data_IF_220640709118
#
_entry.id   IF_220640709118
#
_cell.length_a   1.000
_cell.length_b   1.000
_cell.length_c   1.000
_cell.angle_alpha   90.00
_cell.angle_beta   90.00
_cell.angle_gamma   90.00
#
_symmetry.space_group_name_H-M   'P 1'
#
loop_
_entity.id
_entity.type
_entity.pdbx_description
1 polymer ?
#
# COMPACT_ATOMS: atom_id res chain seq x y z
N UNK A 1 -16.85 -4.31 9.01
CA UNK A 1 -17.27 -4.60 7.40
C UNK A 1 -16.77 -6.58 7.14
N UNK A 2 -18.25 -7.10 6.54
CA UNK A 2 -17.47 -8.36 5.88
C UNK A 2 -16.99 -8.54 4.61
N UNK A 3 -16.81 -9.67 4.56
CA UNK A 3 -15.83 -10.07 2.79
C UNK A 3 -16.60 -8.87 1.71
N UNK A 4 -18.16 -9.90 2.24
CA UNK A 4 -18.58 -9.34 0.18
C UNK A 4 -19.36 -7.94 0.93
N UNK A 5 -18.92 -7.46 1.57
CA UNK A 5 -19.30 -5.46 1.71
C UNK A 5 -18.11 -5.32 1.41
N UNK A 6 -16.89 -5.55 1.64
CA UNK A 6 -15.53 -5.31 1.53
C UNK A 6 -15.11 -5.48 -0.10
N UNK A 7 -15.66 -6.74 -0.78
CA UNK A 7 -15.44 -6.41 -1.90
C UNK A 7 -16.23 -5.88 -2.99
N UNK A 8 -17.49 -5.28 -1.99
CA UNK A 8 -18.04 -4.48 -3.05
C UNK A 8 -17.64 -2.88 -3.21
N UNK A 9 -17.21 -2.79 -1.89
CA UNK A 9 -16.38 -1.46 -1.74
C UNK A 9 -14.99 -0.83 -2.26
N UNK A 10 -14.34 -2.32 -2.95
CA UNK A 10 -12.80 -2.56 -3.08
C UNK A 10 -13.42 -2.31 -4.91
N UNK A 11 -14.07 -1.09 -5.46
CA UNK A 11 -14.33 -0.79 -6.56
C UNK A 11 -13.49 -1.13 -7.40
N UNK A 12 -12.04 -1.23 -7.93
CA UNK A 12 -11.51 -1.83 -8.51
C UNK A 12 -11.27 -3.25 -8.90
N UNK A 13 -11.11 -4.04 -7.57
CA UNK A 13 -11.59 -5.37 -7.57
C UNK A 13 -9.88 -5.48 -6.97
N UNK A 14 -9.78 -6.58 -6.38
CA UNK A 14 -8.57 -7.07 -5.76
C UNK A 14 -6.99 -7.80 -6.61
N UNK A 15 -7.92 -8.41 -7.95
CA UNK A 15 -6.27 -8.58 -8.66
C UNK A 15 -5.85 -9.53 -8.50
N UNK A 16 -4.57 -10.07 -9.01
CA UNK A 16 -4.08 -11.54 -8.74
C UNK A 16 -3.08 -11.59 -7.32
N UNK A 17 -3.00 -12.48 -7.04
CA UNK A 17 -2.04 -12.67 -5.74
C UNK A 17 -0.64 -11.91 -6.00
N UNK A 18 -0.07 -11.16 -5.36
CA UNK A 18 1.38 -10.34 -5.68
C UNK A 18 2.35 -11.46 -5.08
N UNK A 19 2.48 -11.71 -5.99
CA UNK A 19 3.54 -12.99 -6.43
C UNK A 19 5.09 -11.81 -6.23
N UNK A 20 4.92 -11.44 -6.65
CA UNK A 20 6.32 -11.02 -7.62
C UNK A 20 6.94 -10.26 -6.39
N UNK A 21 5.72 -9.33 -5.75
CA UNK A 21 6.79 -8.44 -4.33
C UNK A 21 6.22 -9.37 -2.81
N UNK A 22 5.94 -10.43 -2.79
CA UNK A 22 5.73 -11.04 -1.68
C UNK A 22 6.74 -11.46 -0.41
N UNK A 23 7.80 -10.97 -0.51
CA UNK A 23 9.43 -10.97 -0.43
C UNK A 23 8.96 -9.78 0.59
N UNK A 24 8.14 -8.81 0.29
CA UNK A 24 7.96 -7.34 1.13
C UNK A 24 7.27 -7.78 1.96
N UNK A 25 6.12 -8.50 2.08
CA UNK A 25 4.86 -8.59 2.63
C UNK A 25 5.31 -9.98 3.58
N UNK A 26 4.40 -9.46 5.19
CA UNK A 26 4.18 -10.94 5.94
C UNK A 26 2.47 -10.91 5.74
N UNK A 27 1.96 -12.28 5.50
CA UNK A 27 0.97 -12.34 4.60
C UNK A 27 0.32 -12.12 2.97
N UNK A 28 -1.29 -12.26 2.82
CA UNK A 28 -0.91 -12.29 1.09
C UNK A 28 -1.29 -11.21 1.05
N UNK A 29 -1.27 -10.37 0.03
CA UNK A 29 -1.69 -9.54 -0.36
C UNK A 29 -2.14 -9.52 -2.31
N UNK A 30 -2.65 -8.69 -3.04
CA UNK A 30 -2.97 -8.80 -3.95
C UNK A 30 -2.65 -7.42 -4.96
N UNK A 31 -2.25 -7.84 -5.99
CA UNK A 31 -2.00 -6.06 -6.75
C UNK A 31 -2.82 -6.58 -8.02
N UNK A 32 -3.74 -5.35 -8.32
CA UNK A 32 -4.31 -4.86 -9.65
C UNK A 32 -4.01 -3.38 -10.05
N UNK A 33 -2.55 -3.12 -10.83
CA UNK A 33 -2.59 -2.53 -11.37
C UNK A 33 -3.79 -1.72 -12.26
N UNK A 34 -3.72 -0.17 -11.89
CA UNK A 34 -4.81 0.42 -12.50
C UNK A 34 -4.17 1.58 -13.85
N UNK A 35 -3.08 1.51 -13.93
CA UNK A 35 -2.46 2.04 -15.14
C UNK A 35 -1.58 1.48 -15.66
N UNK A 36 -0.81 1.48 -16.65
CA UNK A 36 -0.14 1.10 -17.79
C UNK A 36 1.16 1.49 -17.29
N UNK A 37 2.29 0.66 -17.09
CA UNK A 37 3.64 1.71 -16.67
C UNK A 37 4.38 2.23 -17.94
N UNK A 38 5.17 2.82 -17.54
CA UNK A 38 5.52 3.78 -18.86
C UNK A 38 4.77 4.84 -19.73
N UNK A 39 3.50 5.13 -19.45
CA UNK A 39 2.39 6.04 -20.57
C UNK A 39 2.41 7.18 -20.11
N UNK A 40 2.83 7.56 -18.54
CA UNK A 40 2.60 8.45 -17.22
C UNK A 40 3.78 8.29 -16.44
N UNK A 41 4.11 9.58 -16.53
CA UNK A 41 5.05 9.66 -14.83
C UNK A 41 4.52 9.14 -13.52
N UNK A 42 3.22 8.97 -13.84
CA UNK A 42 2.59 8.34 -12.50
C UNK A 42 2.15 6.95 -12.92
N UNK A 43 2.24 5.81 -11.47
CA UNK A 43 1.91 4.89 -11.27
C UNK A 43 0.58 4.44 -10.63
N UNK A 44 -0.30 4.29 -10.82
CA UNK A 44 -1.55 3.53 -9.86
C UNK A 44 -1.70 2.16 -9.76
N UNK A 45 -1.90 1.83 -8.66
CA UNK A 45 -2.39 0.21 -8.37
C UNK A 45 -2.93 0.38 -7.23
N UNK A 46 -3.52 -0.78 -7.40
CA UNK A 46 -4.81 -1.42 -5.95
C UNK A 46 -4.01 -2.09 -5.26
N UNK A 47 -3.56 -2.21 -4.26
CA UNK A 47 -3.24 -3.42 -3.35
C UNK A 47 -4.20 -3.63 -1.83
N UNK A 48 -4.26 -5.00 -1.91
CA UNK A 48 -5.55 -5.46 -0.92
C UNK A 48 -4.76 -6.49 -0.24
N UNK A 49 -5.00 -6.12 1.03
CA UNK A 49 -4.32 -6.85 2.26
C UNK A 49 -5.40 -7.47 2.57
N UNK A 50 -5.33 -9.22 2.87
CA UNK A 50 -5.86 -9.68 3.77
C UNK A 50 -6.00 -9.68 5.05
N UNK A 51 -6.73 -9.67 6.45
CA UNK A 51 -6.63 -8.98 7.60
C UNK A 51 -4.95 -9.92 8.12
N UNK A 52 -4.47 -9.28 8.86
CA UNK A 52 -3.12 -8.98 9.21
C UNK A 52 -2.00 -9.06 8.49
N UNK A 53 -2.27 -9.33 7.16
CA UNK A 53 -1.09 -9.06 6.21
C UNK A 53 -0.46 -7.29 6.37
N UNK A 54 0.41 -7.14 6.29
CA UNK A 54 0.97 -6.13 6.61
C UNK A 54 2.14 -5.95 5.29
N UNK A 55 2.98 -5.02 4.63
CA UNK A 55 4.39 -4.85 4.16
C UNK A 55 5.66 -4.67 5.46
N UNK A 56 6.75 -5.17 5.06
CA UNK A 56 8.01 -4.97 6.19
C UNK A 56 8.14 -3.66 5.96
N UNK A 57 9.07 -2.50 6.83
CA UNK A 57 9.46 -1.91 7.20
C UNK A 57 10.24 -1.92 5.92
N UNK A 58 10.10 -0.35 5.53
CA UNK A 58 10.99 -0.46 4.00
C UNK A 58 10.97 1.71 3.72
N UNK A 59 12.05 1.56 2.65
CA UNK A 59 11.75 3.44 2.31
C UNK A 59 11.86 2.58 0.72
N UNK A 60 11.28 3.82 0.50
CA UNK A 60 11.26 4.44 -0.83
C UNK A 60 12.86 5.61 -1.35
N UNK A 61 13.95 5.47 -1.49
CA UNK A 61 14.64 6.00 -1.88
C UNK A 61 14.49 6.98 -3.40
N UNK A 62 14.81 8.40 -3.53
CA UNK A 62 14.86 8.91 -4.39
C UNK A 62 15.63 10.23 -4.01
N UNK A 63 16.35 11.00 -4.69
CA UNK A 63 17.31 12.00 -4.55
C UNK A 63 16.65 13.42 -4.46
N UNK A 64 15.46 13.17 -5.62
CA UNK A 64 14.49 14.12 -5.76
C UNK A 64 13.08 13.59 -6.05
N UNK A 65 12.00 14.09 -5.75
CA UNK A 65 10.57 13.93 -5.90
C UNK A 65 10.45 12.02 -5.31
N UNK A 66 9.61 11.16 -5.82
CA UNK A 66 9.76 10.26 -4.92
C UNK A 66 8.57 10.11 -4.16
N UNK A 67 8.82 9.31 -3.66
CA UNK A 67 7.57 8.47 -2.09
C UNK A 67 6.33 8.01 -2.81
N UNK A 68 5.48 8.17 -2.08
CA UNK A 68 4.12 7.31 -2.52
C UNK A 68 2.90 8.20 -1.64
N UNK A 69 1.62 8.09 -2.17
CA UNK A 69 0.48 8.77 -1.62
C UNK A 69 -0.03 7.12 -2.16
N UNK A 70 -0.86 7.01 -0.60
CA UNK A 70 -2.13 6.07 -0.19
C UNK A 70 -2.99 6.54 -0.15
N UNK A 71 -3.82 6.20 -0.62
CA UNK A 71 -5.42 6.91 -0.70
C UNK A 71 -6.27 4.98 -0.19
N UNK A 72 -7.01 5.34 1.01
CA UNK A 72 -7.73 4.33 1.71
C UNK A 72 -9.09 4.24 0.88
N UNK A 73 -9.34 3.22 0.24
CA UNK A 73 -10.71 2.91 -0.75
C UNK A 73 -11.68 2.03 0.15
N UNK A 74 -11.71 1.04 0.86
CA UNK A 74 -12.18 -0.02 1.59
C UNK A 74 -11.29 -0.60 2.78
N UNK A 75 -12.04 -0.93 3.82
CA UNK A 75 -11.62 -1.63 5.20
C UNK A 75 -10.62 -0.77 6.11
N UNK A 76 -10.48 -1.70 6.87
CA UNK A 76 -9.38 -0.58 7.66
C UNK A 76 -8.26 -1.09 7.69
N UNK A 77 -7.27 -0.60 8.52
CA UNK A 77 -5.48 -0.72 8.50
C UNK A 77 -5.04 -0.01 9.32
N UNK A 78 -3.66 0.22 9.34
CA UNK A 78 -2.36 0.50 10.25
C UNK A 78 -1.63 1.18 9.19
N UNK A 79 -1.01 2.45 9.51
CA UNK A 79 0.39 3.10 8.98
C UNK A 79 1.29 3.58 10.11
N UNK A 80 2.60 3.84 9.77
CA UNK A 80 3.46 4.03 10.73
C UNK A 80 4.84 4.51 10.14
N UNK A 81 5.08 5.47 10.56
CA UNK A 81 6.49 5.91 9.87
C UNK A 81 7.95 5.74 11.19
N UNK A 82 8.98 5.48 10.96
CA UNK A 82 9.16 5.52 12.05
C UNK A 82 9.67 6.25 12.99
N UNK A 83 9.99 6.22 14.42
CA UNK A 83 9.81 7.02 15.46
C UNK A 83 8.53 8.00 15.67
N UNK A 84 7.41 6.99 15.04
CA UNK A 84 6.29 7.63 15.45
C UNK A 84 5.05 6.64 15.91
N UNK A 85 3.95 7.02 16.85
CA UNK A 85 3.16 6.03 16.62
C UNK A 85 2.55 5.48 15.44
N UNK A 86 1.69 4.46 15.09
CA UNK A 86 0.65 4.04 14.17
C UNK A 86 -0.69 4.59 14.59
N UNK A 87 -1.20 5.16 13.17
CA UNK A 87 -2.37 5.60 13.28
C UNK A 87 -2.95 4.63 12.23
N UNK A 88 -4.42 4.94 12.69
CA UNK A 88 -5.34 4.22 12.03
C UNK A 88 -5.46 4.53 10.17
N UNK A 89 -5.56 3.57 9.77
CA UNK A 89 -5.99 4.15 8.11
C UNK A 89 -7.44 3.12 7.20
N UNK A 90 -8.09 4.47 7.36
CA UNK A 90 -9.70 4.88 7.29
C UNK A 90 -9.56 4.89 5.73
N UNK A 91 -11.26 4.42 5.23
CA UNK A 91 -11.88 4.85 4.12
C UNK A 91 -11.65 6.40 3.87
N UNK A 92 -11.47 6.67 2.53
CA UNK A 92 -11.21 8.43 2.76
C UNK A 92 -9.90 9.15 3.39
N UNK A 93 -9.35 8.31 3.87
CA UNK A 93 -7.98 8.73 4.12
C UNK A 93 -6.81 8.58 2.57
N UNK A 94 -5.74 10.10 2.84
CA UNK A 94 -4.85 10.27 2.12
C UNK A 94 -3.67 10.50 2.89
N UNK A 95 -2.67 9.62 3.06
CA UNK A 95 -1.30 9.54 3.07
C UNK A 95 -0.43 9.79 2.50
N UNK A 96 0.28 11.05 1.76
CA UNK A 96 1.82 11.67 1.73
C UNK A 96 2.73 10.98 2.45
N UNK A 97 3.52 10.04 1.47
CA UNK A 97 4.98 9.43 2.22
C UNK A 97 5.92 10.12 1.69
N UNK A 98 6.49 10.61 2.18
CA UNK A 98 8.27 11.38 1.10
C UNK A 98 8.58 10.39 1.08
N UNK A 99 9.86 10.84 0.20
CA UNK A 99 10.87 9.55 -0.20
C UNK A 99 11.66 9.66 1.16
N UNK A 100 12.09 8.63 0.93
CA UNK A 100 13.37 8.41 2.00
C UNK A 100 12.89 8.53 3.38
N UNK A 101 11.44 8.09 3.72
CA UNK A 101 11.26 7.83 5.41
C UNK A 101 10.68 6.32 4.95
N UNK A 102 11.13 6.03 6.62
CA UNK A 102 10.86 4.31 6.36
C UNK A 102 9.43 4.43 7.23
N UNK A 103 8.60 3.50 6.94
CA UNK A 103 7.61 2.75 6.88
C UNK A 103 7.05 1.96 7.16
N UNK A 104 5.93 1.63 6.99
CA UNK A 104 5.21 0.28 6.39
C UNK A 104 3.39 0.32 6.85
N UNK A 105 2.68 -0.25 6.47
CA UNK A 105 1.36 -0.16 6.14
C UNK A 105 1.04 -1.51 6.03
N UNK A 106 -0.44 -2.07 6.69
CA UNK A 106 -1.27 -3.06 6.64
C UNK A 106 -2.17 -3.54 6.81
N UNK A 107 -3.15 -4.23 6.71
CA UNK A 107 -4.79 -4.29 7.30
C UNK A 107 -4.35 -4.41 8.81
N UNK A 108 -5.35 -3.99 9.75
CA UNK A 108 -5.79 -4.63 10.60
C UNK A 108 -6.01 -6.21 10.74
N UNK A 109 -6.22 -6.46 11.97
CA UNK A 109 -6.63 -8.21 12.88
C UNK A 109 -7.48 -8.54 12.03
N UNK A 110 -8.97 -7.72 12.23
CA UNK A 110 -9.87 -8.55 11.85
C UNK A 110 -10.75 -7.97 10.39
N UNK A 111 -9.85 -6.87 9.32
CA UNK A 111 -10.07 -6.46 8.18
C UNK A 111 -9.42 -6.07 7.22
N UNK A 112 -10.43 -6.36 6.23
CA UNK A 112 -9.30 -6.50 5.03
C UNK A 112 -8.69 -5.13 4.88
N UNK A 113 -7.78 -4.42 4.00
CA UNK A 113 -7.84 -2.89 3.61
C UNK A 113 -7.23 -2.71 1.99
N UNK A 114 -7.82 -1.95 1.40
CA UNK A 114 -7.35 -1.67 -0.25
C UNK A 114 -6.94 -0.81 -0.06
N UNK A 115 -5.32 0.17 0.00
CA UNK A 115 -5.02 1.01 -0.10
C UNK A 115 -4.56 1.29 -1.52
N UNK A 116 -5.39 2.60 -2.30
CA UNK A 116 -4.80 2.85 -3.92
C UNK A 116 -3.70 2.91 -3.75
N UNK A 117 -2.46 3.19 -4.16
CA UNK A 117 -1.27 3.67 -4.20
C UNK A 117 -0.50 4.28 -5.45
N UNK A 118 0.44 5.16 -5.28
CA UNK A 118 -0.40 6.71 -6.25
C UNK A 118 1.74 6.53 -6.08
N UNK A 119 2.48 6.25 -7.43
CA UNK A 119 3.78 6.52 -7.16
C UNK A 119 4.44 7.17 -8.46
N UNK A 120 5.57 8.17 -8.33
CA UNK A 120 6.31 8.67 -9.46
C UNK A 120 7.53 7.89 -9.94
N UNK A 121 7.31 7.42 -10.82
CA UNK A 121 7.93 6.04 -11.67
C UNK A 121 8.99 5.98 -11.65
N UNK A 122 9.77 7.38 -11.91
CA UNK A 122 11.01 7.28 -12.52
C UNK A 122 12.72 7.44 -11.55
N UNK A 123 12.14 7.48 -10.09
CA UNK A 123 12.70 7.93 -9.09
C UNK A 123 12.86 7.29 -7.62
N UNK A 124 12.08 6.76 -7.82
CA UNK A 124 11.52 6.02 -6.15
C UNK A 124 12.57 4.30 -6.66
N UNK A 125 12.97 3.92 -5.83
CA UNK A 125 13.56 2.27 -5.48
C UNK A 125 13.21 1.86 -3.96
N UNK A 126 12.80 0.68 -4.34
CA UNK A 126 11.89 0.05 -2.94
C UNK A 126 13.56 -0.80 -2.21
N UNK A 127 13.70 -0.19 -1.06
CA UNK A 127 14.39 -1.38 0.12
C UNK A 127 13.39 -1.33 1.21
N UNK A 128 13.83 -2.57 0.93
CA UNK A 128 12.95 -3.52 2.30
C UNK A 128 14.21 -3.89 3.52
N UNK A 129 14.14 -2.89 4.82
CA UNK A 129 14.65 -3.30 5.78
C UNK A 129 13.64 -4.35 6.80
N UNK A 130 14.34 -5.19 7.19
CA UNK A 130 13.83 -6.38 8.27
C UNK A 130 12.54 -5.58 8.93
N UNK A 131 11.52 -6.51 8.93
CA UNK A 131 10.09 -6.47 9.74
C UNK A 131 10.34 -5.94 11.45
#
# INVERSE_FOLDING_TARGET
MNKEEFDKANVFGKGNSNVNYAQYFIGESFLNPLTEQGKCPVFLANVTFEPRCRNNWHIHHAATGGGQILICIAGEGWYQEEGKEAVSFKPGMVITIPANVKHWHGAKKDSWVVPTKLHQIKKSEIYCVSA
#
